data_IF_673570318873
#
_entry.id   IF_673570318873
#
_cell.length_a   1.000
_cell.length_b   1.000
_cell.length_c   1.000
_cell.angle_alpha   90.00
_cell.angle_beta   90.00
_cell.angle_gamma   90.00
#
_symmetry.space_group_name_H-M   'P 1'
#
loop_
_entity.id
_entity.type
_entity.pdbx_description
1 polymer ?
#
# COMPACT_ATOMS: atom_id res chain seq x y z
N UNK A 1 -12.65 11.28 -16.34
CA UNK A 1 -11.91 10.34 -15.91
C UNK A 1 -12.30 10.01 -14.69
N UNK A 2 -13.27 8.61 -14.00
CA UNK A 2 -13.81 8.37 -13.26
C UNK A 2 -12.46 8.73 -12.01
N UNK A 3 -13.25 8.69 -10.90
CA UNK A 3 -12.25 8.83 -9.70
C UNK A 3 -12.37 7.50 -9.48
N UNK A 4 -11.06 7.01 -9.36
CA UNK A 4 -10.46 5.59 -8.32
C UNK A 4 -11.16 5.81 -7.17
N UNK A 5 -12.24 5.50 -6.72
CA UNK A 5 -12.26 5.01 -5.19
C UNK A 5 -11.05 4.45 -4.51
N UNK A 6 -9.71 4.92 -4.29
CA UNK A 6 -8.80 4.32 -3.15
C UNK A 6 -9.40 3.75 -2.20
N UNK A 7 -9.72 2.16 -2.07
CA UNK A 7 -10.21 1.76 -1.22
C UNK A 7 -9.17 1.95 0.45
N UNK A 8 -9.05 3.27 1.04
CA UNK A 8 -8.45 3.39 1.79
C UNK A 8 -9.12 3.00 2.92
N UNK A 9 -8.35 2.11 3.84
CA UNK A 9 -8.83 1.88 5.33
C UNK A 9 -8.62 2.63 5.89
N UNK A 10 -9.78 2.75 7.00
CA UNK A 10 -9.68 3.42 7.95
C UNK A 10 -8.87 2.86 9.46
N UNK A 11 -8.48 4.12 10.20
CA UNK A 11 -7.60 3.85 11.35
C UNK A 11 -7.97 2.73 12.24
N UNK A 12 -9.30 3.17 12.31
CA UNK A 12 -10.13 1.92 13.39
C UNK A 12 -10.03 0.47 12.59
N UNK A 13 -10.24 0.49 11.74
CA UNK A 13 -9.71 -0.73 10.50
C UNK A 13 -8.44 -1.33 11.17
N UNK A 14 -7.54 -0.51 10.93
CA UNK A 14 -6.12 -0.77 10.81
C UNK A 14 -5.78 -1.40 12.05
N UNK A 15 -6.13 -0.37 13.05
CA UNK A 15 -5.85 -0.95 14.93
C UNK A 15 -6.42 -1.73 14.75
N UNK A 16 -7.62 -2.62 14.65
CA UNK A 16 -8.41 -3.73 15.03
C UNK A 16 -7.44 -5.21 14.05
N UNK A 17 -7.22 -4.89 12.83
CA UNK A 17 -6.16 -5.65 12.23
C UNK A 17 -4.65 -5.98 12.75
N UNK A 18 -3.44 -4.96 13.12
CA UNK A 18 -2.81 -4.68 14.13
C UNK A 18 -2.66 -5.33 15.24
N UNK A 19 -4.10 -5.37 16.33
CA UNK A 19 -4.41 -5.83 17.36
C UNK A 19 -4.70 -7.38 17.14
N UNK A 20 -5.34 -7.72 16.45
CA UNK A 20 -5.44 -9.04 15.69
C UNK A 20 -4.38 -10.06 15.49
N UNK A 21 -3.38 -9.56 14.49
CA UNK A 21 -2.02 -9.97 14.06
C UNK A 21 -0.93 -9.91 15.41
N UNK A 22 -1.26 -9.11 15.76
CA UNK A 22 -0.16 -9.17 17.73
C UNK A 22 -0.82 -10.55 18.22
N UNK A 23 -2.10 -10.57 18.46
CA UNK A 23 -2.86 -11.62 20.11
C UNK A 23 -1.99 -13.24 18.50
N UNK A 24 -2.06 -13.05 17.65
CA UNK A 24 -1.11 -14.54 17.43
C UNK A 24 0.24 -14.78 17.76
N UNK A 25 0.74 -13.96 18.39
CA UNK A 25 2.17 -13.84 18.77
C UNK A 25 2.57 -13.43 20.52
N UNK A 26 1.64 -13.00 20.94
CA UNK A 26 1.54 -13.03 22.55
C UNK A 26 1.80 -13.73 23.19
N UNK A 27 1.70 -15.21 22.73
CA UNK A 27 2.03 -17.15 22.93
C UNK A 27 3.28 -17.52 22.46
N UNK A 28 4.55 -17.85 22.80
CA UNK A 28 5.36 -18.11 21.68
C UNK A 28 4.95 -19.65 21.71
N UNK A 29 3.61 -20.26 22.33
CA UNK A 29 3.66 -21.89 22.20
C UNK A 29 2.30 -21.56 21.09
N UNK A 30 1.05 -20.73 21.16
CA UNK A 30 0.67 -20.45 20.50
C UNK A 30 0.40 -21.06 18.99
N UNK A 31 1.33 -22.10 18.38
CA UNK A 31 1.73 -22.88 16.95
C UNK A 31 0.43 -22.80 16.18
N UNK A 32 -0.22 -24.21 17.47
CA UNK A 32 -1.50 -24.29 16.71
C UNK A 32 -3.02 -23.27 16.12
N UNK A 33 -2.99 -22.06 17.10
CA UNK A 33 -3.68 -21.08 17.19
C UNK A 33 -3.16 -20.85 15.61
N UNK A 34 -1.71 -20.11 15.22
CA UNK A 34 -1.29 -19.63 13.95
C UNK A 34 -1.77 -20.71 12.96
N UNK A 35 -1.65 -21.80 13.16
CA UNK A 35 -1.53 -23.00 12.19
C UNK A 35 -3.27 -22.87 11.70
N UNK A 36 -4.22 -22.99 12.35
CA UNK A 36 -5.84 -22.46 12.81
C UNK A 36 -5.97 -21.35 11.57
N UNK A 37 -5.46 -20.31 11.94
CA UNK A 37 -5.48 -18.90 11.93
C UNK A 37 -4.82 -18.45 10.62
N UNK A 38 -4.09 -19.36 9.81
CA UNK A 38 -2.73 -19.12 8.53
C UNK A 38 -3.16 -17.96 7.59
N UNK A 39 -4.23 -18.40 7.11
CA UNK A 39 -4.99 -17.58 6.07
C UNK A 39 -5.15 -16.09 6.37
N UNK A 40 -5.71 -16.15 7.49
CA UNK A 40 -5.75 -14.26 8.31
C UNK A 40 -4.69 -13.86 8.75
N UNK A 41 -3.17 -14.99 9.38
CA UNK A 41 -2.17 -14.00 8.92
C UNK A 41 -1.44 -13.48 8.28
N UNK A 42 -1.61 -14.31 6.96
CA UNK A 42 -1.29 -14.36 5.79
C UNK A 42 -1.64 -12.69 5.20
N UNK A 43 -3.05 -12.93 5.17
CA UNK A 43 -3.93 -11.78 4.96
C UNK A 43 -3.43 -10.60 5.51
N UNK A 44 -3.18 -10.66 7.14
CA UNK A 44 -2.83 -9.45 7.47
C UNK A 44 -1.43 -8.70 7.52
N UNK A 45 -0.49 -10.00 7.66
CA UNK A 45 0.82 -9.45 7.03
C UNK A 45 0.93 -8.69 6.04
N UNK A 46 0.29 -9.21 4.60
CA UNK A 46 0.44 -8.44 3.29
C UNK A 46 -0.18 -7.17 3.28
N UNK A 47 -1.75 -7.60 4.62
CA UNK A 47 -2.37 -5.98 4.17
C UNK A 47 -1.59 -4.98 5.34
N UNK A 48 -1.05 -5.37 5.91
CA UNK A 48 -0.31 -4.41 6.77
C UNK A 48 1.05 -3.84 5.91
N UNK A 49 1.72 -4.55 5.51
CA UNK A 49 3.08 -4.15 5.05
C UNK A 49 2.58 -3.32 3.83
N UNK A 50 1.78 -3.72 3.53
CA UNK A 50 0.86 -2.51 2.07
C UNK A 50 1.27 -1.20 2.49
N UNK A 51 0.09 -1.02 3.88
CA UNK A 51 -0.47 0.13 4.38
C UNK A 51 0.57 1.05 4.88
N UNK A 52 2.05 0.06 5.26
CA UNK A 52 2.66 1.01 5.69
C UNK A 52 3.62 1.22 4.64
N UNK A 53 3.90 0.78 3.51
CA UNK A 53 4.30 1.22 2.39
C UNK A 53 3.84 2.23 1.93
N UNK A 54 2.02 2.51 1.61
CA UNK A 54 1.73 3.11 1.01
C UNK A 54 1.79 4.59 1.67
N UNK A 55 1.49 4.87 2.77
CA UNK A 55 2.10 5.16 3.86
C UNK A 55 3.68 6.25 3.77
N UNK A 56 4.46 5.39 3.70
CA UNK A 56 5.84 5.96 3.31
C UNK A 56 6.19 6.92 1.79
N UNK A 57 5.55 5.99 1.35
CA UNK A 57 6.26 6.12 -0.43
C UNK A 57 5.09 6.30 -1.19
N UNK A 58 3.52 6.44 -0.85
CA UNK A 58 2.80 6.26 -1.75
C UNK A 58 2.36 5.57 -2.26
N UNK A 59 1.27 5.57 -3.01
CA UNK A 59 0.22 4.49 -3.88
C UNK A 59 1.07 3.93 -5.04
N UNK A 60 1.87 4.87 -5.47
CA UNK A 60 3.00 4.54 -6.82
C UNK A 60 4.40 3.95 -6.22
N UNK A 61 4.38 2.54 -6.20
CA UNK A 61 5.71 2.06 -5.42
C UNK A 61 6.71 2.89 -6.53
N UNK A 62 6.99 3.85 -7.00
CA UNK A 62 8.23 4.17 -7.04
C UNK A 62 8.30 6.22 -7.02
N UNK A 63 9.52 6.34 -6.84
CA UNK A 63 9.68 7.82 -6.71
C UNK A 63 9.58 8.57 -8.16
N UNK A 64 10.04 9.66 -8.32
CA UNK A 64 10.17 11.15 -9.03
C UNK A 64 11.28 12.04 -8.17
N UNK A 65 11.86 12.38 -9.25
CA UNK A 65 12.85 13.56 -8.82
C UNK A 65 11.80 14.59 -8.49
N UNK A 66 11.47 15.49 -7.81
CA UNK A 66 10.59 16.86 -6.97
C UNK A 66 10.97 18.00 -7.41
N UNK A 67 10.90 19.10 -7.54
CA UNK A 67 11.14 20.11 -8.26
C UNK A 67 10.22 20.86 -7.02
N UNK A 68 10.42 22.47 -7.43
CA UNK A 68 10.24 23.45 -6.29
C UNK A 68 8.41 23.62 -6.71
N UNK A 69 8.27 23.95 -5.35
CA UNK A 69 6.41 23.97 -5.54
C UNK A 69 5.77 22.43 -5.77
N UNK A 70 6.50 21.64 -6.09
CA UNK A 70 5.49 20.06 -6.10
C UNK A 70 5.16 19.43 -5.09
N UNK A 71 4.50 18.89 -4.74
CA UNK A 71 4.39 17.72 -4.18
C UNK A 71 4.48 15.99 -4.54
N UNK A 72 4.96 15.54 -3.15
CA UNK A 72 5.35 14.08 -3.92
C UNK A 72 4.45 13.30 -4.74
N UNK A 73 3.48 13.55 -5.03
CA UNK A 73 2.10 13.02 -5.82
C UNK A 73 2.28 13.91 -7.20
N UNK A 74 2.14 15.40 -7.23
CA UNK A 74 2.50 15.82 -8.66
C UNK A 74 3.60 15.59 -9.14
N UNK A 75 5.09 15.10 -8.50
CA UNK A 75 6.37 15.03 -8.99
C UNK A 75 6.08 13.07 -9.63
N UNK A 76 5.41 12.34 -9.16
CA UNK A 76 5.11 11.32 -9.73
C UNK A 76 4.43 11.28 -10.95
N UNK A 77 3.18 12.26 -10.83
CA UNK A 77 2.52 12.69 -12.05
C UNK A 77 3.15 12.83 -13.23
N UNK A 78 4.70 14.07 -13.06
CA UNK A 78 4.80 14.22 -13.75
C UNK A 78 5.60 13.35 -14.74
N UNK A 79 6.25 12.54 -13.97
CA UNK A 79 7.06 11.56 -14.30
C UNK A 79 6.74 10.13 -15.08
N UNK A 80 5.32 9.94 -14.72
CA UNK A 80 5.03 8.82 -15.26
C UNK A 80 4.58 9.71 -16.73
N UNK A 81 4.32 10.99 -16.67
CA UNK A 81 3.52 11.70 -18.29
C UNK A 81 4.51 11.97 -19.04
N UNK A 82 6.20 12.13 -18.20
CA UNK A 82 6.98 11.89 -18.99
C UNK A 82 7.63 10.81 -19.91
N UNK A 83 7.61 9.61 -19.08
CA UNK A 83 7.53 8.43 -19.62
C UNK A 83 7.02 8.03 -20.43
N UNK A 84 5.51 8.37 -20.52
CA UNK A 84 4.37 7.52 -21.55
C UNK A 84 4.79 8.81 -22.56
N UNK A 85 5.27 9.45 -22.94
CA UNK A 85 5.75 10.46 -24.13
C UNK A 85 6.87 10.33 -24.14
N UNK A 86 8.03 10.10 -23.89
CA UNK A 86 9.14 9.44 -24.77
C UNK A 86 9.15 8.03 -24.82
N UNK A 87 7.82 7.36 -24.54
CA UNK A 87 7.69 5.60 -25.21
C UNK A 87 6.92 5.83 -26.24
N UNK A 88 6.07 7.49 -26.95
CA UNK A 88 5.43 7.52 -27.48
C UNK A 88 3.99 6.53 -27.64
N UNK A 89 3.45 6.37 -26.20
CA UNK A 89 2.29 5.78 -25.90
C UNK A 89 0.88 6.36 -26.70
N UNK A 90 -0.32 5.55 -26.69
CA UNK A 90 -1.44 6.31 -27.28
C UNK A 90 -2.30 5.91 -26.50
N UNK A 91 -3.71 6.22 -26.33
CA UNK A 91 -4.72 5.45 -25.57
C UNK A 91 -5.15 4.03 -26.32
N UNK A 92 -5.17 3.02 -25.48
CA UNK A 92 -5.13 2.00 -25.57
C UNK A 92 -4.50 1.00 -25.90
N UNK A 93 -2.79 1.71 -25.90
CA UNK A 93 -1.91 0.61 -25.70
C UNK A 93 -1.48 -0.26 -24.36
#
# INVERSE_FOLDING_TARGET
MTEKQVIRRTNDNVKQEVSFYHSLFEDSTATDKRKNEYKNLVTSYYSLVTDFYEYGWGQSFHFANRFCDETLAESIQRHESYLALKMNLKAGD
#
